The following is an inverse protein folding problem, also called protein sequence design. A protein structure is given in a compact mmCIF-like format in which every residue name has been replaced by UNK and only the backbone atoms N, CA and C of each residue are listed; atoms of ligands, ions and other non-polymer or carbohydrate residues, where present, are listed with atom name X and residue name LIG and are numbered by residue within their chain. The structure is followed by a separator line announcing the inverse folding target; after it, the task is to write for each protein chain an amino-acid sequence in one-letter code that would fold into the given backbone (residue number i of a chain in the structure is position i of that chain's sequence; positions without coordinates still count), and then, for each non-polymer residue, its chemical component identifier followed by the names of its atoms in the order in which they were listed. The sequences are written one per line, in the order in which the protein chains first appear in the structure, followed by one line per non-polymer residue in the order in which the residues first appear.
data_IF_190758347059
#
_entry.id   IF_190758347059
#
_cell.length_a   1.000
_cell.length_b   1.000
_cell.length_c   1.000
_cell.angle_alpha   90.00
_cell.angle_beta   90.00
_cell.angle_gamma   90.00
#
_symmetry.space_group_name_H-M   'P 1'
#
loop_
_entity.id
_entity.type
_entity.pdbx_description
1 polymer ?
#
# COMPACT_ATOMS: atom_id res chain seq x y z
N UNK A 1 -22.06 7.33 6.36
CA UNK A 1 -21.81 8.22 5.12
C UNK A 1 -20.28 7.91 4.66
N UNK A 2 -20.13 7.44 3.60
CA UNK A 2 -18.55 6.60 2.89
C UNK A 2 -18.15 7.96 2.19
N UNK A 3 -17.03 8.12 2.66
CA UNK A 3 -16.02 9.48 1.57
C UNK A 3 -15.90 8.93 0.26
N UNK A 4 -14.59 9.85 -0.21
CA UNK A 4 -14.54 9.21 -1.80
C UNK A 4 -14.80 8.09 -1.92
N UNK A 5 -14.61 8.01 -3.40
CA UNK A 5 -14.53 6.33 -4.08
C UNK A 5 -14.69 5.24 -3.56
N UNK A 6 -15.75 5.34 -3.24
CA UNK A 6 -16.84 3.79 -2.68
C UNK A 6 -17.50 3.82 -3.55
N UNK A 7 -17.00 2.88 -5.01
CA UNK A 7 -17.68 2.97 -6.37
C UNK A 7 -18.40 1.34 -5.95
N UNK A 8 -17.67 0.45 -5.42
CA UNK A 8 -18.22 -0.98 -4.88
C UNK A 8 -18.99 -1.18 -3.57
N UNK A 9 -18.74 -0.12 -2.57
CA UNK A 9 -18.92 -0.47 -1.04
C UNK A 9 -17.51 -0.45 -0.42
N UNK A 10 -17.47 -0.56 1.39
CA UNK A 10 -16.60 -0.22 1.57
C UNK A 10 -16.88 -0.76 2.70
N UNK A 11 -15.47 -1.69 3.59
CA UNK A 11 -15.16 -2.68 3.92
C UNK A 11 -14.74 -2.03 5.58
N UNK A 12 -15.57 -1.73 6.64
CA UNK A 12 -14.87 -1.03 8.00
C UNK A 12 -14.36 -2.10 8.76
N UNK A 13 -13.17 -1.89 9.12
CA UNK A 13 -12.65 -2.93 10.19
C UNK A 13 -12.55 -1.87 11.39
N UNK A 14 -13.20 -2.30 12.78
CA UNK A 14 -13.22 -1.96 13.76
C UNK A 14 -12.22 -2.74 14.88
N UNK A 15 -11.45 -2.21 15.30
CA UNK A 15 -10.37 -2.50 16.05
C UNK A 15 -11.09 -2.32 17.58
N UNK A 16 -10.99 -3.98 18.71
CA UNK A 16 -11.24 -3.56 19.80
C UNK A 16 -10.93 -2.74 20.55
N UNK A 17 -11.28 -1.69 21.55
CA UNK A 17 -10.55 -1.24 22.40
C UNK A 17 -9.95 -1.55 23.46
N UNK A 18 -9.15 -0.86 23.78
CA UNK A 18 -8.80 -1.31 25.15
C UNK A 18 -9.55 -0.63 26.51
N UNK A 19 -9.38 -2.19 27.40
CA UNK A 19 -10.18 -2.14 28.08
C UNK A 19 -9.51 -2.30 29.81
N UNK A 20 -10.14 -1.48 30.61
CA UNK A 20 -10.22 -0.92 31.88
C UNK A 20 -10.08 -1.73 32.89
N UNK A 21 -10.54 -2.62 32.83
CA UNK A 21 -11.44 -3.57 33.44
C UNK A 21 -10.48 -5.15 33.78
N UNK A 22 -9.75 -5.16 32.57
CA UNK A 22 -9.27 -6.19 32.81
C UNK A 22 -7.47 -6.13 31.94
N UNK A 23 -6.39 -7.20 32.39
CA UNK A 23 -5.48 -7.32 31.66
C UNK A 23 -5.34 -8.80 31.66
N UNK A 24 -4.93 -8.48 29.72
CA UNK A 24 -4.93 -9.99 28.76
C UNK A 24 -3.99 -9.93 27.98
N UNK A 25 -3.24 -11.07 27.79
CA UNK A 25 -2.60 -11.22 26.34
C UNK A 25 -2.93 -12.54 25.72
N UNK A 26 -2.91 -12.01 24.40
CA UNK A 26 -3.16 -13.22 23.40
C UNK A 26 -1.56 -13.01 22.72
N UNK A 27 -1.56 -14.29 21.96
CA UNK A 27 -0.15 -14.50 21.21
C UNK A 27 -1.08 -15.69 20.24
N UNK A 28 -0.16 -15.90 19.71
CA UNK A 28 -0.60 -16.84 18.02
C UNK A 28 0.76 -16.95 17.12
N UNK A 29 1.10 -18.64 16.98
CA UNK A 29 2.41 -18.57 16.35
C UNK A 29 2.00 -19.49 15.13
N UNK A 30 2.09 -19.45 14.31
CA UNK A 30 1.90 -20.11 12.90
C UNK A 30 2.98 -20.85 12.48
N UNK A 31 2.99 -21.98 11.81
CA UNK A 31 4.39 -22.56 11.10
C UNK A 31 3.61 -23.32 9.63
N UNK A 32 4.36 -22.97 8.79
CA UNK A 32 3.86 -23.65 7.70
C UNK A 32 4.71 -24.04 6.23
N UNK A 33 4.09 -24.24 4.94
CA UNK A 33 4.69 -24.71 4.02
C UNK A 33 5.83 -22.97 3.53
N UNK A 34 7.11 -23.37 3.25
CA UNK A 34 7.65 -22.46 2.11
C UNK A 34 8.40 -21.37 3.36
N UNK A 35 9.19 -22.28 4.63
CA UNK A 35 9.20 -21.78 5.57
C UNK A 35 8.39 -20.72 6.55
N UNK A 36 7.13 -20.70 6.35
CA UNK A 36 6.03 -19.87 6.59
C UNK A 36 6.08 -19.96 8.60
N UNK A 37 6.30 -18.59 8.56
CA UNK A 37 6.85 -18.08 10.48
C UNK A 37 5.50 -16.82 10.50
N UNK A 38 4.06 -17.29 11.09
CA UNK A 38 3.60 -15.76 11.28
C UNK A 38 3.77 -16.03 12.92
N UNK A 39 4.04 -14.53 13.30
CA UNK A 39 3.50 -14.47 15.32
C UNK A 39 2.85 -13.23 15.16
N UNK A 40 1.93 -13.45 16.21
CA UNK A 40 1.67 -11.95 16.65
C UNK A 40 1.25 -12.42 18.23
N UNK A 41 1.10 -10.94 19.17
CA UNK A 41 0.91 -10.82 20.41
C UNK A 41 -0.24 -9.78 20.76
N UNK A 42 -1.01 -9.59 21.47
CA UNK A 42 -1.82 -8.12 21.80
C UNK A 42 -2.01 -8.37 23.33
N UNK A 43 -1.41 -7.63 23.91
CA UNK A 43 -1.57 -7.45 25.38
C UNK A 43 -2.45 -5.98 25.58
N UNK A 44 -3.07 -5.98 26.89
CA UNK A 44 -3.94 -5.12 27.39
C UNK A 44 -3.48 -4.70 28.56
N UNK A 45 -3.26 -3.67 29.11
CA UNK A 45 -3.24 -3.15 29.99
C UNK A 45 -3.84 -2.12 30.91
N UNK A 46 -5.11 -2.56 31.48
CA UNK A 46 -6.02 -1.34 32.88
C UNK A 46 -4.68 -0.64 33.24
N UNK A 47 -4.14 0.91 32.79
CA UNK A 47 -3.44 1.56 34.07
C UNK A 47 -4.31 1.91 35.35
N UNK A 48 -5.82 2.32 34.63
CA UNK A 48 -6.74 3.15 36.30
C UNK A 48 -8.17 2.69 35.77
N UNK A 49 -8.97 2.87 36.67
CA UNK A 49 -10.17 2.61 36.10
C UNK A 49 -10.62 3.15 35.08
N UNK A 50 -10.27 4.82 34.79
CA UNK A 50 -10.69 5.29 33.67
C UNK A 50 -9.50 5.30 31.97
N UNK A 51 -7.86 5.04 32.69
CA UNK A 51 -7.15 4.68 31.20
C UNK A 51 -6.89 2.97 31.41
N UNK A 52 -6.76 2.48 29.78
CA UNK A 52 -6.30 1.94 29.38
C UNK A 52 -5.38 2.10 28.13
N UNK A 53 -4.58 0.88 28.08
CA UNK A 53 -3.76 0.74 26.79
C UNK A 53 -3.44 -0.78 26.29
N UNK A 54 -3.31 -0.57 24.86
CA UNK A 54 -3.69 -2.18 24.40
C UNK A 54 -1.76 -1.89 23.22
N UNK A 55 -0.93 -2.66 23.37
CA UNK A 55 0.08 -3.23 22.60
C UNK A 55 -0.69 -4.50 21.73
N UNK A 56 -0.10 -3.87 20.00
CA UNK A 56 0.18 -5.18 19.13
C UNK A 56 1.25 -4.90 18.47
N UNK A 57 2.00 -6.39 18.21
CA UNK A 57 2.90 -6.70 17.20
C UNK A 57 2.18 -8.10 16.48
N UNK A 58 2.49 -7.65 15.20
CA UNK A 58 2.41 -9.43 14.12
C UNK A 58 3.45 -9.49 13.46
N UNK A 59 4.17 -10.22 13.12
CA UNK A 59 5.03 -10.19 11.77
C UNK A 59 5.06 -11.89 11.12
N UNK A 60 5.02 -11.77 9.72
CA UNK A 60 4.71 -12.92 8.90
C UNK A 60 6.50 -12.95 8.02
N UNK A 61 7.17 -13.81 8.29
CA UNK A 61 8.29 -14.01 6.81
C UNK A 61 7.67 -15.63 6.29
N UNK A 62 8.10 -15.78 4.96
CA UNK A 62 7.66 -17.05 4.08
C UNK A 62 8.56 -16.80 2.95
N UNK A 63 8.81 -17.80 2.34
CA UNK A 63 9.82 -17.69 1.31
C UNK A 63 9.21 -17.75 0.34
N UNK A 64 9.47 -16.99 -0.98
CA UNK A 64 8.88 -17.15 -2.49
C UNK A 64 8.83 -18.34 -2.70
N UNK A 65 7.74 -18.54 -3.85
CA UNK A 65 7.10 -19.85 -4.31
C UNK A 65 7.06 -19.52 -5.60
N UNK A 66 7.59 -18.65 -5.94
CA UNK A 66 7.53 -18.93 -7.59
C UNK A 66 9.37 -18.71 -8.07
N UNK A 67 10.03 -18.96 -8.48
CA UNK A 67 11.39 -19.24 -8.91
C UNK A 67 11.78 -18.20 -10.13
N UNK A 68 12.44 -17.52 -10.12
CA UNK A 68 12.78 -16.65 -11.35
C UNK A 68 14.21 -16.84 -11.85
N UNK A 69 14.03 -17.94 -13.15
CA UNK A 69 15.07 -18.96 -13.17
C UNK A 69 16.33 -18.22 -14.23
N UNK A 70 16.27 -16.89 -14.59
CA UNK A 70 17.30 -16.13 -14.57
C UNK A 70 18.22 -15.88 -13.30
N UNK A 71 18.07 -15.25 -12.49
CA UNK A 71 18.66 -14.77 -11.58
C UNK A 71 18.25 -15.14 -9.84
N UNK A 72 17.42 -16.49 -9.89
CA UNK A 72 17.24 -17.56 -8.97
C UNK A 72 16.50 -16.43 -7.69
N UNK A 73 15.87 -15.31 -7.92
CA UNK A 73 15.08 -14.69 -6.77
C UNK A 73 13.97 -15.87 -7.10
N UNK A 74 13.45 -15.54 -5.53
CA UNK A 74 12.02 -16.06 -5.09
C UNK A 74 11.17 -15.20 -5.17
N UNK A 75 10.26 -15.03 -6.28
CA UNK A 75 8.89 -14.29 -5.80
C UNK A 75 8.16 -15.00 -5.08
N UNK A 76 6.73 -13.64 -4.96
CA UNK A 76 5.61 -14.11 -3.75
C UNK A 76 5.80 -14.30 -2.34
N UNK A 77 7.12 -13.77 -1.45
CA UNK A 77 7.14 -13.96 -0.49
C UNK A 77 6.25 -13.09 0.17
N UNK A 78 6.88 -13.59 1.44
CA UNK A 78 6.13 -12.50 2.75
C UNK A 78 7.42 -11.81 3.33
N UNK A 79 7.16 -11.13 3.90
CA UNK A 79 7.78 -10.42 4.79
C UNK A 79 7.59 -8.87 5.23
N UNK A 80 6.78 -9.14 6.50
CA UNK A 80 6.27 -7.53 7.26
C UNK A 80 6.64 -7.91 8.64
N UNK A 81 5.81 -6.77 9.26
CA UNK A 81 5.92 -6.54 10.44
C UNK A 81 5.01 -5.20 10.45
N UNK A 82 3.99 -5.39 11.75
CA UNK A 82 3.14 -4.02 12.44
C UNK A 82 3.03 -3.76 13.58
N UNK A 83 2.96 -2.76 13.73
CA UNK A 83 3.00 -2.39 15.26
C UNK A 83 1.91 -1.41 15.58
N UNK A 84 1.04 -2.05 16.67
CA UNK A 84 0.55 -1.00 17.24
C UNK A 84 0.11 -0.48 18.24
N UNK A 85 -0.05 0.75 18.87
CA UNK A 85 -0.11 1.01 20.08
C UNK A 85 -1.56 2.16 20.51
N UNK A 86 -2.19 1.80 21.13
CA UNK A 86 -3.83 2.01 21.19
C UNK A 86 -4.02 2.30 22.53
N UNK A 87 -5.00 3.55 22.79
CA UNK A 87 -4.81 4.56 24.33
C UNK A 87 -6.58 4.54 24.48
N UNK A 88 -6.73 4.49 25.40
CA UNK A 88 -8.41 5.04 25.95
C UNK A 88 -8.12 5.86 27.22
N UNK A 89 -8.91 6.74 27.35
CA UNK A 89 -9.02 8.09 28.25
C UNK A 89 -10.34 8.46 28.53
N UNK A 90 -10.88 7.39 29.62
CA UNK A 90 -12.48 7.91 29.94
C UNK A 90 -12.20 8.96 30.48
N UNK A 91 -13.08 9.94 29.68
CA UNK A 91 -12.48 11.40 30.81
C UNK A 91 -13.98 11.68 31.35
N UNK A 92 -15.10 10.94 31.62
CA UNK A 92 -16.05 10.69 32.50
C UNK A 92 -17.02 9.93 31.77
N UNK A 93 -18.38 9.61 32.39
CA UNK A 93 -19.17 8.22 32.16
C UNK A 93 -19.89 8.43 30.67
N UNK A 94 -20.09 10.05 29.95
CA UNK A 94 -20.25 9.66 29.11
C UNK A 94 -19.52 10.16 27.83
N UNK A 95 -18.15 10.68 28.35
CA UNK A 95 -17.41 10.75 27.29
C UNK A 95 -15.72 9.94 27.39
N UNK A 96 -15.44 9.65 26.20
CA UNK A 96 -13.97 9.10 25.62
C UNK A 96 -12.68 9.72 24.67
N UNK A 97 -11.75 9.47 24.78
CA UNK A 97 -10.56 10.06 24.37
C UNK A 97 -10.08 8.67 23.57
N UNK A 98 -10.28 8.15 22.62
CA UNK A 98 -9.45 7.14 21.93
C UNK A 98 -7.94 7.96 21.09
N UNK A 99 -7.11 7.37 21.73
CA UNK A 99 -5.51 7.55 20.38
C UNK A 99 -4.79 6.21 20.16
N UNK A 100 -4.49 6.50 18.78
CA UNK A 100 -3.52 4.83 18.58
C UNK A 100 -2.81 5.48 17.69
N UNK A 101 -1.18 4.95 17.86
CA UNK A 101 -0.48 4.98 16.35
C UNK A 101 -0.15 3.50 16.00
N UNK A 102 0.01 3.59 14.37
CA UNK A 102 0.36 2.02 14.39
C UNK A 102 1.60 2.30 13.06
N UNK A 103 2.33 1.34 13.33
CA UNK A 103 3.44 1.12 12.09
C UNK A 103 3.36 -0.02 11.44
N UNK A 104 3.15 -0.08 10.16
CA UNK A 104 3.66 -1.45 9.35
C UNK A 104 4.51 -1.38 8.16
N UNK A 105 5.44 -2.31 8.17
CA UNK A 105 6.62 -2.20 7.20
C UNK A 105 6.52 -4.00 6.38
N UNK A 106 6.72 -3.54 4.98
CA UNK A 106 7.21 -4.55 4.23
C UNK A 106 8.27 -4.32 3.48
N UNK A 107 9.13 -5.67 3.12
CA UNK A 107 10.23 -5.32 2.39
C UNK A 107 10.28 -6.96 1.94
N UNK A 108 9.69 -6.92 0.58
CA UNK A 108 9.74 -8.14 0.03
C UNK A 108 10.19 -8.17 -1.64
N UNK A 109 10.46 -9.50 -2.09
CA UNK A 109 10.63 -9.66 -3.28
C UNK A 109 9.47 -9.48 -4.26
N UNK A 110 8.26 -9.30 -3.86
CA UNK A 110 7.39 -8.51 -4.83
C UNK A 110 6.63 -9.60 -5.48
N UNK A 111 5.49 -9.57 -6.07
CA UNK A 111 4.49 -10.36 -6.91
C UNK A 111 5.56 -10.73 -8.16
N UNK A 112 4.92 -12.28 -8.37
CA UNK A 112 5.70 -13.10 -9.65
C UNK A 112 4.38 -12.35 -10.47
N UNK A 113 5.02 -11.73 -12.13
CA UNK A 113 4.50 -11.68 -13.16
C UNK A 113 5.15 -12.24 -14.69
N UNK A 114 4.39 -13.93 -14.39
CA UNK A 114 5.09 -14.37 -15.66
C UNK A 114 4.48 -13.74 -16.72
N UNK A 115 4.91 -13.95 -17.98
CA UNK A 115 4.65 -12.70 -19.55
C UNK A 115 4.09 -14.15 -20.21
N UNK A 116 3.04 -14.04 -21.17
CA UNK A 116 2.28 -14.72 -21.19
C UNK A 116 2.81 -15.18 -22.43
N UNK A 117 3.84 -15.10 -22.64
CA UNK A 117 5.13 -15.48 -24.28
C UNK A 117 6.37 -16.23 -23.25
N UNK A 118 6.40 -15.68 -22.27
CA UNK A 118 7.24 -16.97 -21.55
C UNK A 118 7.05 -18.22 -21.23
N UNK A 119 7.92 -18.94 -22.42
CA UNK A 119 7.52 -20.50 -22.75
C UNK A 119 8.96 -21.37 -22.27
N UNK A 120 10.24 -20.24 -21.29
CA UNK A 120 11.51 -21.34 -20.53
C UNK A 120 10.65 -22.21 -19.74
N UNK A 121 9.47 -22.22 -19.41
CA UNK A 121 8.66 -23.09 -18.52
C UNK A 121 7.53 -23.36 -18.35
N UNK A 122 6.57 -24.78 -18.75
CA UNK A 122 5.82 -25.09 -18.21
C UNK A 122 5.04 -24.73 -16.91
N UNK A 123 5.73 -25.13 -16.21
CA UNK A 123 5.56 -25.07 -14.90
C UNK A 123 5.18 -23.21 -14.42
N UNK A 124 4.17 -23.08 -13.77
CA UNK A 124 3.41 -21.34 -13.81
C UNK A 124 3.98 -20.66 -12.76
N UNK A 125 4.80 -21.63 -12.31
CA UNK A 125 5.72 -21.14 -10.88
C UNK A 125 7.33 -21.06 -10.89
N UNK A 126 7.65 -21.05 -12.82
CA UNK A 126 8.53 -20.56 -12.81
C UNK A 126 8.64 -19.85 -13.83
N UNK A 127 9.44 -18.55 -14.04
CA UNK A 127 9.13 -17.36 -14.80
C UNK A 127 10.95 -16.90 -15.17
N UNK A 128 11.07 -16.10 -16.36
CA UNK A 128 12.36 -15.74 -16.81
C UNK A 128 12.65 -14.31 -16.92
N UNK A 129 13.06 -13.33 -15.85
CA UNK A 129 13.06 -11.70 -15.97
C UNK A 129 14.34 -11.47 -15.37
N UNK A 130 15.15 -11.08 -16.11
CA UNK A 130 16.22 -10.44 -16.10
C UNK A 130 16.49 -9.29 -14.76
N UNK A 131 15.46 -8.84 -14.45
CA UNK A 131 15.40 -7.75 -13.59
C UNK A 131 15.24 -8.57 -11.95
N UNK A 132 15.87 -7.63 -10.97
CA UNK A 132 15.50 -8.30 -9.89
C UNK A 132 14.20 -7.28 -9.15
N UNK A 133 13.24 -8.31 -9.09
CA UNK A 133 11.98 -7.22 -8.47
C UNK A 133 12.06 -7.23 -6.72
N UNK A 134 11.22 -6.03 -6.29
CA UNK A 134 11.57 -5.52 -5.15
C UNK A 134 10.00 -4.96 -4.55
N UNK A 135 9.49 -4.98 -3.79
CA UNK A 135 8.78 -4.26 -2.89
C UNK A 135 8.46 -3.56 -1.39
N UNK A 136 8.87 -2.37 -1.49
CA UNK A 136 8.52 -2.04 0.11
C UNK A 136 7.75 -1.17 0.11
N UNK A 137 7.21 -0.82 1.69
CA UNK A 137 5.75 -0.55 2.28
C UNK A 137 6.37 -0.07 3.71
N UNK A 138 6.52 1.14 3.89
CA UNK A 138 6.50 1.71 4.96
C UNK A 138 4.89 2.81 5.65
N UNK A 139 4.11 2.34 6.41
CA UNK A 139 2.69 2.98 6.65
C UNK A 139 2.81 3.27 8.00
N UNK A 140 2.53 5.00 8.23
CA UNK A 140 2.40 5.38 9.55
C UNK A 140 1.26 5.92 9.71
N UNK A 141 0.30 5.27 10.71
CA UNK A 141 -0.86 6.26 10.90
C UNK A 141 -0.85 6.44 12.57
N UNK A 142 -1.36 7.89 12.54
CA UNK A 142 -1.89 8.47 13.81
C UNK A 142 -3.18 8.74 13.94
N UNK A 143 -4.15 8.13 15.15
CA UNK A 143 -5.40 8.70 14.93
C UNK A 143 -6.11 8.72 16.67
N UNK A 144 -6.63 10.58 17.10
CA UNK A 144 -7.27 10.66 17.74
C UNK A 144 -8.91 10.10 17.76
N UNK A 145 -9.57 10.45 18.51
CA UNK A 145 -11.23 9.80 18.51
C UNK A 145 -11.78 10.54 20.09
N UNK A 146 -12.66 11.36 19.76
CA UNK A 146 -13.20 11.33 20.47
C UNK A 146 -14.91 11.24 20.64
N UNK A 147 -15.48 10.58 21.81
CA UNK A 147 -16.43 10.21 21.78
C UNK A 147 -17.51 10.68 22.99
N UNK A 148 -18.60 11.54 23.05
CA UNK A 148 -19.28 11.59 23.93
C UNK A 148 -20.73 11.95 23.68
N UNK A 149 -21.74 11.07 24.72
CA UNK A 149 -23.35 11.51 24.63
C UNK A 149 -23.24 12.52 25.40
N UNK A 150 -24.28 13.39 24.79
CA UNK A 150 -24.73 14.47 24.82
C UNK A 150 -26.46 14.68 25.78
N UNK A 151 -26.53 13.62 25.85
CA UNK A 151 -27.81 13.30 25.84
C UNK A 151 -29.09 13.35 25.39
N UNK A 152 -28.89 14.13 24.26
CA UNK A 152 -29.69 14.20 22.74
C UNK A 152 -28.88 13.85 21.48
N UNK A 153 -27.89 14.13 22.33
CA UNK A 153 -27.41 13.14 20.26
C UNK A 153 -25.63 12.34 21.17
N UNK A 154 -25.27 11.69 20.46
CA UNK A 154 -23.74 11.14 20.36
C UNK A 154 -23.02 11.99 19.25
N UNK A 155 -22.08 12.55 19.98
CA UNK A 155 -21.00 13.16 19.11
C UNK A 155 -19.68 12.77 18.83
N UNK A 156 -19.12 12.47 17.99
CA UNK A 156 -17.97 11.13 17.58
C UNK A 156 -17.15 13.12 16.57
N UNK A 157 -15.86 13.24 16.98
CA UNK A 157 -14.52 13.71 16.87
C UNK A 157 -13.88 12.57 16.03
N UNK A 158 -12.88 12.54 14.75
CA UNK A 158 -11.76 11.89 14.72
C UNK A 158 -11.11 12.74 13.67
N UNK A 159 -9.43 12.89 14.09
CA UNK A 159 -8.60 13.38 13.76
C UNK A 159 -7.72 12.49 13.21
N UNK A 160 -7.20 12.21 12.22
CA UNK A 160 -5.83 10.91 11.60
C UNK A 160 -5.01 11.48 10.86
N UNK A 161 -3.87 11.38 10.92
CA UNK A 161 -2.90 11.08 9.69
C UNK A 161 -1.87 10.09 9.75
N UNK A 162 -2.10 9.69 8.22
CA UNK A 162 -1.57 8.91 7.46
C UNK A 162 -0.68 9.14 6.44
N UNK A 163 0.98 8.50 6.19
CA UNK A 163 2.15 8.73 5.61
C UNK A 163 2.57 7.10 4.93
N UNK A 164 2.11 7.17 3.92
CA UNK A 164 2.69 5.80 3.48
C UNK A 164 4.07 6.07 2.44
N UNK A 165 5.53 5.20 2.28
CA UNK A 165 6.25 5.33 1.22
C UNK A 165 6.26 4.29 0.70
N UNK A 166 6.27 3.94 -0.53
CA UNK A 166 6.27 2.99 -1.17
C UNK A 166 7.41 2.75 -2.15
N UNK A 167 8.06 1.72 -2.38
CA UNK A 167 8.76 1.77 -3.64
C UNK A 167 8.31 0.24 -4.32
N UNK A 168 8.42 0.16 -5.46
CA UNK A 168 7.61 -0.89 -6.21
C UNK A 168 8.92 -1.43 -7.29
N UNK A 169 10.02 -1.94 -7.50
CA UNK A 169 10.58 -2.07 -8.57
C UNK A 169 10.28 -3.59 -9.00
N UNK A 170 10.53 -3.73 -10.62
CA UNK A 170 9.59 -4.56 -11.59
C UNK A 170 10.51 -4.62 -12.38
N UNK A 171 10.49 -5.91 -12.69
CA UNK A 171 10.70 -6.23 -14.14
C UNK A 171 9.33 -5.96 -15.66
N UNK A 172 9.67 -4.94 -15.88
CA UNK A 172 8.15 -4.25 -16.85
C UNK A 172 7.95 -4.81 -17.36
N UNK A 173 8.66 -5.73 -18.79
CA UNK A 173 8.21 -6.36 -19.84
C UNK A 173 8.11 -7.62 -19.53
N UNK A 174 8.68 -8.48 -18.69
CA UNK A 174 8.50 -9.71 -17.83
C UNK A 174 9.13 -10.55 -18.31
N UNK A 175 10.34 -10.17 -19.16
CA UNK A 175 11.09 -11.46 -20.15
C UNK A 175 12.64 -11.20 -19.93
N UNK A 176 13.07 -12.31 -19.72
CA UNK A 176 14.76 -12.21 -20.24
C UNK A 176 14.87 -11.59 -21.55
N UNK A 177 15.89 -10.72 -22.14
CA UNK A 177 15.81 -10.16 -23.35
C UNK A 177 16.38 -11.69 -24.32
N UNK A 178 17.39 -12.16 -23.72
CA UNK A 178 18.57 -13.34 -23.88
C UNK A 178 17.38 -14.22 -24.33
N UNK A 179 16.21 -14.69 -24.01
CA UNK A 179 15.48 -16.02 -24.56
C UNK A 179 14.09 -15.35 -25.50
N UNK A 180 14.11 -14.58 -25.75
CA UNK A 180 13.46 -13.61 -26.78
C UNK A 180 13.91 -13.69 -28.14
N UNK A 181 13.84 -14.57 -28.80
CA UNK A 181 13.28 -15.62 -30.31
C UNK A 181 11.95 -14.70 -30.39
N UNK A 182 12.01 -13.71 -30.81
CA UNK A 182 10.81 -12.85 -30.72
C UNK A 182 9.75 -13.99 -32.12
N UNK A 183 9.09 -14.72 -31.88
CA UNK A 183 8.08 -15.02 -32.68
C UNK A 183 6.95 -14.29 -32.96
N UNK A 184 7.00 -13.68 -33.90
CA UNK A 184 5.98 -12.79 -34.33
C UNK A 184 4.62 -13.50 -34.23
N UNK A 185 4.40 -12.43 -32.85
CA UNK A 185 2.72 -13.53 -32.57
C UNK A 185 1.73 -12.88 -34.05
N UNK A 186 1.54 -14.53 -34.18
CA UNK A 186 0.02 -14.65 -35.55
C UNK A 186 -0.83 -13.51 -35.38
N UNK A 187 -1.31 -13.20 -34.51
CA UNK A 187 -2.55 -12.32 -33.88
C UNK A 187 -2.67 -11.06 -34.15
N UNK A 188 -1.19 -10.45 -33.73
CA UNK A 188 -0.87 -8.90 -33.84
C UNK A 188 0.44 -8.48 -34.96
N UNK A 189 -0.30 -8.64 -36.37
CA UNK A 189 0.96 -8.54 -36.80
C UNK A 189 0.88 -7.05 -37.27
N UNK A 190 0.65 -6.04 -36.44
CA UNK A 190 0.80 -4.61 -36.78
C UNK A 190 1.54 -4.11 -35.65
N UNK A 191 1.80 -4.72 -34.71
CA UNK A 191 2.33 -4.44 -33.31
C UNK A 191 4.02 -4.71 -33.16
N UNK A 192 4.37 -5.72 -34.22
CA UNK A 192 5.72 -6.34 -33.99
C UNK A 192 6.29 -6.43 -35.47
N UNK A 193 6.95 -5.12 -36.12
CA UNK A 193 7.63 -5.57 -36.94
C UNK A 193 9.17 -5.90 -36.87
N UNK A 194 9.83 -7.39 -37.35
CA UNK A 194 11.24 -7.07 -37.32
C UNK A 194 12.09 -6.38 -37.56
N UNK A 195 12.96 -5.70 -37.69
CA UNK A 195 13.77 -6.60 -36.11
C UNK A 195 13.30 -5.56 -34.87
N UNK A 196 12.34 -6.52 -34.03
CA UNK A 196 12.13 -5.90 -32.72
C UNK A 196 13.59 -6.67 -31.54
N UNK A 197 14.16 -5.53 -31.30
CA UNK A 197 15.31 -5.80 -30.45
C UNK A 197 14.56 -5.82 -28.93
N UNK A 198 14.60 -7.24 -28.56
CA UNK A 198 14.26 -7.03 -27.29
C UNK A 198 14.87 -6.41 -26.27
N UNK A 199 14.28 -5.71 -25.35
CA UNK A 199 15.14 -4.87 -24.34
C UNK A 199 14.84 -5.21 -23.15
N UNK A 200 15.26 -5.46 -22.09
CA UNK A 200 15.39 -5.26 -20.63
C UNK A 200 14.76 -3.89 -20.20
N UNK A 201 14.03 -4.09 -19.50
CA UNK A 201 13.39 -2.66 -18.84
C UNK A 201 12.96 -2.96 -17.52
N UNK A 202 14.17 -2.21 -16.69
CA UNK A 202 13.72 -1.85 -15.39
C UNK A 202 12.80 -0.66 -15.31
N UNK A 203 11.51 -1.05 -13.99
CA UNK A 203 11.17 0.22 -13.76
C UNK A 203 10.37 0.37 -12.04
N UNK A 204 11.55 1.44 -11.54
CA UNK A 204 11.29 1.50 -10.36
C UNK A 204 10.18 2.69 -10.34
N UNK A 205 9.25 2.41 -9.20
CA UNK A 205 8.38 2.99 -8.92
C UNK A 205 8.43 3.60 -7.39
N UNK A 206 8.40 4.73 -6.94
CA UNK A 206 8.13 5.63 -5.66
C UNK A 206 7.00 6.04 -5.79
N UNK A 207 6.22 6.47 -4.34
CA UNK A 207 4.84 6.72 -4.57
C UNK A 207 5.14 7.39 -2.52
N UNK A 208 5.36 8.23 -2.25
CA UNK A 208 4.95 9.28 -1.10
C UNK A 208 2.93 9.38 -1.29
N UNK A 209 2.71 9.07 -0.20
CA UNK A 209 1.06 9.19 -0.02
C UNK A 209 0.72 9.87 1.55
N UNK A 210 0.37 10.99 1.80
CA UNK A 210 0.26 12.18 2.85
C UNK A 210 -1.40 12.19 2.96
N UNK A 211 -1.88 11.92 3.69
CA UNK A 211 -3.63 11.72 4.17
C UNK A 211 -3.97 12.20 5.16
N UNK A 212 -3.76 13.71 5.22
CA UNK A 212 -4.76 14.47 6.50
C UNK A 212 -6.07 13.91 7.21
N UNK A 213 -7.27 13.73 7.92
CA UNK A 213 -8.65 13.66 7.77
C UNK A 213 -9.09 13.96 9.13
N UNK A 214 -10.16 14.83 9.04
CA UNK A 214 -11.02 15.30 10.25
C UNK A 214 -12.38 15.21 9.72
N UNK A 215 -12.85 14.65 10.64
CA UNK A 215 -14.55 14.54 10.63
C UNK A 215 -15.16 15.04 12.18
N UNK A 216 -16.72 15.21 12.20
CA UNK A 216 -16.93 15.63 12.86
C UNK A 216 -18.68 15.18 13.15
N UNK A 217 -19.25 14.23 13.50
CA UNK A 217 -20.58 13.81 13.31
C UNK A 217 -21.77 14.14 14.79
N UNK A 218 -22.99 14.12 14.60
CA UNK A 218 -23.79 14.42 15.11
C UNK A 218 -25.13 12.95 15.03
N UNK A 219 -25.29 12.29 15.69
CA UNK A 219 -26.33 11.36 15.68
C UNK A 219 -27.09 11.57 16.50
N UNK A 220 -28.95 11.69 16.87
CA UNK A 220 -29.58 11.46 17.60
C UNK A 220 -29.50 10.67 17.85
N UNK A 221 -29.71 10.91 19.25
CA UNK A 221 -30.20 9.25 20.20
C UNK A 221 -31.35 8.85 20.45
N UNK A 222 -32.32 9.93 20.57
CA UNK A 222 -33.84 9.49 20.28
C UNK A 222 -34.81 10.11 18.94
N UNK A 223 -35.48 9.93 18.45
CA UNK A 223 -36.24 10.15 16.79
C UNK A 223 -36.76 11.66 17.35
N UNK A 224 -36.58 12.56 16.84
CA UNK A 224 -37.15 13.82 17.04
C UNK A 224 -38.82 14.18 16.63
N UNK A 225 -39.03 15.22 16.46
CA UNK A 225 -40.48 15.49 16.04
C UNK A 225 -41.74 14.54 16.70
N UNK A 226 -41.81 13.59 18.17
CA UNK A 226 -43.10 13.20 18.47
C UNK A 226 -42.28 11.41 17.83
N UNK A 227 -40.88 11.08 17.28
CA UNK A 227 -40.35 10.05 16.95
C UNK A 227 -40.48 9.67 15.52
N UNK A 228 -40.91 11.07 14.72
CA UNK A 228 -40.58 11.02 13.29
C UNK A 228 -39.45 11.26 12.69
N UNK A 229 -38.66 11.48 12.88
CA UNK A 229 -36.63 12.18 12.64
C UNK A 229 -36.12 11.55 13.41
N UNK A 230 -34.93 10.36 12.79
CA UNK A 230 -33.64 10.30 13.55
C UNK A 230 -33.21 11.19 12.42
N UNK A 231 -31.59 12.60 13.10
CA UNK A 231 -30.97 12.84 12.35
C UNK A 231 -29.66 12.60 12.42
N UNK A 232 -28.81 13.03 11.55
CA UNK A 232 -27.25 12.67 11.69
C UNK A 232 -27.04 14.33 11.00
N UNK A 233 -26.05 14.79 11.21
CA UNK A 233 -25.09 16.62 11.20
C UNK A 233 -24.02 15.74 11.32
N UNK A 234 -23.02 16.15 9.75
CA UNK A 234 -21.63 16.11 10.05
C UNK A 234 -20.64 17.12 9.06
N UNK A 235 -19.83 17.45 9.47
CA UNK A 235 -18.77 17.70 8.16
C UNK A 235 -17.24 16.97 8.16
N UNK A 236 -16.80 17.03 7.35
CA UNK A 236 -15.48 15.74 6.82
C UNK A 236 -14.59 16.51 6.02
N UNK A 237 -13.35 16.81 6.37
CA UNK A 237 -12.28 17.34 5.65
C UNK A 237 -11.39 16.20 5.47
N UNK A 238 -10.46 15.98 4.60
CA UNK A 238 -9.50 15.32 3.51
C UNK A 238 -8.77 16.39 2.98
N UNK A 239 -7.34 16.22 3.08
CA UNK A 239 -6.05 16.58 2.41
C UNK A 239 -5.36 15.03 2.28
N UNK A 240 -5.37 15.16 1.08
CA UNK A 240 -4.56 14.49 0.17
C UNK A 240 -3.56 14.45 -0.83
N UNK A 241 -2.40 13.79 -0.79
CA UNK A 241 -1.18 14.58 -1.07
C UNK A 241 -1.03 13.14 -1.61
N UNK A 242 -0.55 12.73 -3.34
CA UNK A 242 0.21 11.93 -3.63
C UNK A 242 1.61 12.53 -4.88
N UNK A 243 2.93 12.10 -4.08
CA UNK A 243 3.82 12.56 -5.08
C UNK A 243 4.40 11.23 -5.48
N UNK A 244 3.89 10.60 -6.89
CA UNK A 244 4.37 9.74 -7.74
C UNK A 244 6.25 9.64 -8.50
N UNK A 245 6.42 9.00 -8.15
CA UNK A 245 8.13 9.20 -9.22
C UNK A 245 8.34 7.79 -10.29
N UNK A 246 8.08 7.84 -11.28
CA UNK A 246 8.48 6.29 -12.11
C UNK A 246 9.11 6.69 -12.84
N UNK A 247 10.35 5.84 -13.09
CA UNK A 247 11.42 5.82 -13.97
C UNK A 247 11.67 4.66 -14.66
N UNK A 248 11.92 4.72 -16.33
CA UNK A 248 11.90 3.17 -16.47
C UNK A 248 13.49 3.50 -17.27
N UNK A 249 14.24 2.02 -16.73
CA UNK A 249 15.23 1.97 -17.96
C UNK A 249 15.17 0.93 -18.68
N UNK A 250 16.11 1.18 -19.58
CA UNK A 250 16.15 -0.37 -20.84
C UNK A 250 17.61 -0.05 -21.15
N UNK A 251 17.57 -1.39 -21.14
CA UNK A 251 18.90 -2.17 -21.61
C UNK A 251 19.26 -1.56 -23.23
N UNK A 252 19.87 -0.59 -23.92
CA UNK A 252 20.14 -0.33 -25.37
C UNK A 252 20.91 -1.13 -25.77
N UNK A 253 21.79 -1.73 -25.35
CA UNK A 253 23.18 -2.28 -25.85
C UNK A 253 23.35 -3.69 -25.90
N UNK A 254 21.81 -4.19 -24.87
CA UNK A 254 21.88 -5.92 -24.74
C UNK A 254 22.70 -6.15 -23.90
N UNK A 255 23.44 -6.30 -23.37
CA UNK A 255 24.56 -6.58 -22.47
C UNK A 255 24.46 -6.87 -21.15
N UNK A 256 22.79 -6.81 -20.50
CA UNK A 256 22.40 -7.35 -19.29
C UNK A 256 22.59 -7.09 -18.29
N UNK A 257 23.16 -5.90 -18.45
CA UNK A 257 23.22 -4.82 -17.07
C UNK A 257 22.23 -3.51 -17.70
N UNK A 258 21.32 -3.89 -16.71
CA UNK A 258 20.15 -2.49 -16.87
C UNK A 258 21.03 -1.66 -15.71
N UNK A 259 21.66 -0.18 -16.00
CA UNK A 259 21.77 0.92 -15.61
C UNK A 259 21.52 1.94 -16.48
N UNK A 260 21.64 2.69 -16.35
CA UNK A 260 21.37 4.47 -16.85
C UNK A 260 22.67 4.24 -17.71
N UNK A 261 22.60 3.64 -18.90
CA UNK A 261 23.67 3.45 -20.17
C UNK A 261 23.31 4.89 -21.28
N UNK A 262 22.67 5.88 -21.44
CA UNK A 262 22.44 6.92 -22.18
C UNK A 262 23.83 7.17 -22.91
N UNK A 263 24.97 7.42 -22.28
CA UNK A 263 26.56 7.23 -23.11
C UNK A 263 27.04 6.39 -23.87
N UNK A 264 25.92 5.06 -23.54
CA UNK A 264 26.49 4.07 -24.46
C UNK A 264 25.70 3.85 -26.04
N UNK A 265 24.28 4.18 -25.45
CA UNK A 265 23.39 4.38 -26.63
C UNK A 265 23.73 5.63 -27.60
N UNK A 266 24.11 6.71 -27.12
CA UNK A 266 24.00 8.12 -27.86
C UNK A 266 25.24 8.79 -27.92
N UNK A 267 26.12 8.94 -28.78
CA UNK A 267 27.78 9.62 -28.50
C UNK A 267 27.63 11.09 -28.11
N UNK A 268 26.86 11.54 -27.71
CA UNK A 268 26.08 12.91 -27.26
C UNK A 268 25.42 12.35 -25.48
N UNK A 269 26.35 12.78 -24.70
CA UNK A 269 25.57 12.73 -23.38
C UNK A 269 24.78 14.12 -22.91
N UNK A 270 24.81 14.62 -23.76
CA UNK A 270 23.73 15.98 -23.16
C UNK A 270 22.52 15.22 -23.88
N UNK A 271 22.14 14.35 -25.05
CA UNK A 271 20.68 13.90 -25.18
C UNK A 271 20.41 13.34 -24.18
N UNK A 272 20.88 12.90 -23.28
CA UNK A 272 20.13 12.12 -22.11
C UNK A 272 19.40 12.87 -20.70
N UNK A 273 20.06 14.14 -21.03
CA UNK A 273 19.31 14.65 -19.87
C UNK A 273 18.41 15.88 -20.33
N UNK A 274 17.70 15.81 -21.20
CA UNK A 274 17.39 17.24 -21.95
C UNK A 274 15.68 16.99 -22.28
N UNK A 275 15.17 15.37 -22.08
CA UNK A 275 14.13 14.83 -22.75
C UNK A 275 13.69 13.95 -22.08
N UNK A 276 12.51 14.76 -21.39
CA UNK A 276 11.34 13.22 -20.67
C UNK A 276 10.87 12.91 -20.99
N UNK A 277 10.83 12.69 -22.56
CA UNK A 277 9.79 11.72 -23.57
C UNK A 277 10.66 11.50 -24.92
N UNK A 278 10.54 10.15 -24.93
CA UNK A 278 10.87 9.70 -26.08
C UNK A 278 12.46 9.10 -26.16
N UNK A 279 13.11 9.41 -25.39
CA UNK A 279 14.58 8.57 -25.25
C UNK A 279 14.37 7.40 -25.04
N UNK A 280 15.46 6.63 -25.86
CA UNK A 280 15.33 5.13 -25.11
C UNK A 280 16.57 5.37 -24.14
N UNK A 281 16.43 4.57 -22.73
CA UNK A 281 16.98 4.29 -21.78
C UNK A 281 16.09 4.78 -20.51
N UNK A 282 15.26 6.57 -20.90
CA UNK A 282 14.97 6.92 -19.36
C UNK A 282 13.72 7.27 -19.57
N UNK A 283 12.90 7.18 -18.81
CA UNK A 283 11.86 8.03 -18.46
C UNK A 283 11.09 8.28 -17.52
N UNK A 284 10.80 10.00 -17.33
CA UNK A 284 10.26 10.12 -15.57
C UNK A 284 9.04 10.82 -15.72
N UNK A 285 7.91 10.04 -14.61
CA UNK A 285 7.02 10.80 -14.65
C UNK A 285 6.04 11.23 -13.06
N UNK A 286 5.92 12.34 -13.13
CA UNK A 286 5.82 13.06 -12.02
C UNK A 286 3.67 13.01 -11.64
N UNK A 287 2.84 12.79 -10.78
CA UNK A 287 2.16 13.02 -10.14
C UNK A 287 1.78 13.54 -9.08
N UNK A 288 0.34 14.37 -9.04
CA UNK A 288 -0.24 15.28 -8.27
C UNK A 288 -0.65 15.39 -7.60
N UNK A 289 -0.84 16.13 -6.70
CA UNK A 289 -1.99 15.90 -5.70
C UNK A 289 -3.24 16.41 -5.48
N UNK A 290 -4.03 15.91 -4.67
CA UNK A 290 -5.19 16.89 -4.58
C UNK A 290 -5.84 17.02 -2.83
N UNK A 291 -6.59 18.04 -3.00
CA UNK A 291 -7.05 18.71 -1.85
C UNK A 291 -8.54 18.81 -1.91
N UNK A 292 -9.16 18.15 -1.17
CA UNK A 292 -10.78 18.17 -1.32
C UNK A 292 -11.35 18.36 -0.11
N UNK A 293 -12.16 19.65 0.23
CA UNK A 293 -13.45 20.05 1.45
C UNK A 293 -14.62 19.51 0.68
N UNK A 294 -15.17 18.66 1.50
CA UNK A 294 -16.67 18.29 1.09
C UNK A 294 -17.52 18.51 2.45
N UNK A 295 -18.45 19.40 2.77
CA UNK A 295 -19.46 19.24 3.32
C UNK A 295 -20.52 18.57 3.08
N UNK A 296 -21.28 17.68 3.64
CA UNK A 296 -22.19 17.21 3.56
C UNK A 296 -23.94 17.58 4.34
N UNK A 297 -24.30 18.01 3.81
CA UNK A 297 -25.96 17.89 4.53
C UNK A 297 -26.91 16.78 3.85
N UNK A 298 -27.01 16.06 5.13
CA UNK A 298 -27.90 14.62 4.68
C UNK A 298 -29.75 15.35 5.25
N UNK A 299 -30.77 15.41 4.55
CA UNK A 299 -32.15 16.01 4.94
C UNK A 299 -32.73 14.88 4.96
#
# INVERSE_FOLDING_TARGET
LFGQNATGGAINVISKMPSTSEFYTKASLTIGDYSLKKASTTTNFPISDTVATKFSISTIERDGFTENLVNGQDLDDASNISIRSDWVFNLSESSSLRVFGQFFDVDRNGAAMKGIDDFTSTNERKLSQDTLSKQQITSKVFAAIYESDLGYANLKILASTQEDDVLVDRDNDRHNYQDQIVQSIPQLPYIYTPPYYPMAEFRPETSLVETTTFEINLVSNEPALGGKLDWTVGAFFMEHEIENHIRGYVDNDQNGVIRYECSEAFADPSYCYEHDYGIPGRFDVYSVSYTHLRAHETS
#
